data_IF_224768646466
#
_entry.id   IF_224768646466
#
_cell.length_a   1.000
_cell.length_b   1.000
_cell.length_c   1.000
_cell.angle_alpha   90.00
_cell.angle_beta   90.00
_cell.angle_gamma   90.00
#
_symmetry.space_group_name_H-M   'P 1'
#
loop_
_entity.id
_entity.type
_entity.pdbx_description
1 polymer ?
#
# COMPACT_ATOMS: atom_id res chain seq x y z
N UNK A 1 -13.37 -2.21 1.79
CA UNK A 1 -13.01 -1.91 1.21
C UNK A 1 -13.15 -2.39 -0.15
N UNK A 2 -14.40 -2.33 -0.84
CA UNK A 2 -15.18 -3.16 -1.85
C UNK A 2 -14.72 -2.16 -3.52
N UNK A 3 -14.39 -0.96 -3.37
CA UNK A 3 -13.81 -0.11 -4.38
C UNK A 3 -12.65 0.05 -4.39
N UNK A 4 -12.09 -0.42 -3.82
CA UNK A 4 -10.26 -0.74 -3.99
C UNK A 4 -9.77 -0.72 -5.17
N UNK A 5 -9.42 0.38 -5.96
CA UNK A 5 -8.98 0.29 -7.68
C UNK A 5 -7.62 -0.64 -7.54
N UNK A 6 -6.96 -1.42 -6.46
CA UNK A 6 -6.32 -2.45 -6.18
C UNK A 6 -6.77 -3.53 -5.73
N UNK A 7 -8.12 -3.68 -6.02
CA UNK A 7 -9.16 -5.24 -5.56
C UNK A 7 -8.69 -6.17 -6.84
N UNK A 8 -7.79 -6.98 -6.61
CA UNK A 8 -7.43 -8.13 -8.03
C UNK A 8 -6.24 -7.60 -8.34
N UNK A 9 -5.53 -6.82 -7.51
CA UNK A 9 -4.06 -6.85 -7.87
C UNK A 9 -3.26 -7.50 -6.80
N UNK A 10 -3.64 -8.09 -5.88
CA UNK A 10 -2.94 -8.51 -4.71
C UNK A 10 -1.90 -9.18 -5.18
N UNK A 11 -1.42 -10.04 -6.16
CA UNK A 11 -0.43 -10.15 -6.40
C UNK A 11 0.85 -9.07 -6.84
N UNK A 12 0.69 -7.61 -7.33
CA UNK A 12 1.39 -6.64 -7.16
C UNK A 12 1.45 -6.21 -5.79
N UNK A 13 0.99 -6.02 -5.01
CA UNK A 13 0.53 -5.75 -3.65
C UNK A 13 1.28 -6.04 -2.68
N UNK A 14 1.57 -7.34 -2.84
CA UNK A 14 2.25 -8.82 -2.20
C UNK A 14 4.04 -8.38 -1.80
N UNK A 15 4.15 -8.54 -0.76
CA UNK A 15 6.03 -8.80 -0.51
C UNK A 15 6.66 -9.66 -1.55
N UNK A 16 6.05 -11.00 -1.64
CA UNK A 16 6.73 -11.86 -2.60
C UNK A 16 6.57 -11.35 -4.24
N UNK A 17 5.90 -10.37 -4.61
CA UNK A 17 6.03 -10.25 -5.99
C UNK A 17 7.31 -9.46 -6.35
N UNK A 18 7.75 -8.54 -4.98
CA UNK A 18 8.65 -7.25 -5.46
C UNK A 18 10.16 -7.86 -5.88
N UNK A 19 10.77 -8.70 -5.68
CA UNK A 19 11.96 -9.42 -5.72
C UNK A 19 12.61 -8.51 -5.05
N UNK A 20 14.49 -9.03 -6.04
CA UNK A 20 15.08 -7.40 -4.96
C UNK A 20 15.52 -6.32 -6.19
N UNK A 21 16.12 -5.31 -5.68
CA UNK A 21 16.84 -4.25 -7.06
C UNK A 21 15.99 -3.56 -7.78
N UNK A 22 15.95 -3.55 -8.58
CA UNK A 22 14.72 -2.63 -10.24
C UNK A 22 13.50 -3.22 -9.66
N UNK A 23 13.49 -4.78 -9.90
CA UNK A 23 12.02 -4.96 -9.61
C UNK A 23 11.16 -4.18 -8.18
N UNK A 24 11.66 -4.50 -7.48
CA UNK A 24 10.61 -3.48 -6.07
C UNK A 24 10.69 -2.07 -6.72
N UNK A 25 11.61 -1.68 -7.28
CA UNK A 25 11.52 -0.05 -7.19
C UNK A 25 10.42 0.23 -8.50
N UNK A 26 10.37 -0.55 -9.33
CA UNK A 26 8.82 -0.78 -10.36
C UNK A 26 7.72 -0.95 -9.72
N UNK A 27 7.20 -2.17 -8.98
CA UNK A 27 6.56 -2.16 -8.75
C UNK A 27 6.21 -1.69 -7.38
N UNK A 28 6.83 -1.03 -6.85
CA UNK A 28 6.58 0.42 -5.92
C UNK A 28 5.58 1.35 -6.84
N UNK A 29 6.45 1.80 -7.68
CA UNK A 29 5.90 3.00 -8.53
C UNK A 29 4.43 2.83 -9.69
N UNK A 30 4.32 1.30 -9.89
CA UNK A 30 3.14 0.94 -10.19
C UNK A 30 2.15 1.35 -9.49
N UNK A 31 2.35 0.47 -8.08
CA UNK A 31 1.25 0.38 -6.87
C UNK A 31 0.88 1.71 -6.67
N UNK A 32 1.72 2.75 -6.46
CA UNK A 32 1.53 3.98 -5.89
C UNK A 32 0.63 4.81 -7.47
N UNK A 33 0.88 4.27 -8.30
CA UNK A 33 -0.07 5.01 -9.92
C UNK A 33 -1.65 4.64 -9.58
N UNK A 34 -1.38 3.18 -9.01
CA UNK A 34 -3.09 2.53 -8.71
C UNK A 34 -3.93 3.20 -7.74
N UNK A 35 -2.95 3.19 -6.78
CA UNK A 35 -3.41 4.49 -4.96
C UNK A 35 -3.83 5.41 -5.88
N UNK A 36 -3.03 6.71 -6.64
CA UNK A 36 -3.05 7.91 -6.78
C UNK A 36 -4.43 8.08 -7.86
N UNK A 37 -5.29 6.56 -7.84
CA UNK A 37 -6.53 6.96 -8.82
C UNK A 37 -7.35 6.36 -7.82
N UNK A 38 -7.41 5.81 -6.95
CA UNK A 38 -8.05 4.78 -5.76
C UNK A 38 -9.57 5.88 -5.43
N UNK A 39 -10.20 5.90 -5.40
CA UNK A 39 -11.44 6.45 -5.20
C UNK A 39 -11.29 6.41 -3.46
N UNK A 40 -11.27 5.04 -3.21
CA UNK A 40 -10.93 4.40 -1.21
C UNK A 40 -9.65 5.41 -0.96
N UNK A 41 -8.87 6.02 -1.42
CA UNK A 41 -7.57 6.19 -1.22
C UNK A 41 -7.53 6.78 0.28
N UNK A 42 -8.32 7.25 0.94
CA UNK A 42 -8.25 8.30 1.93
C UNK A 42 -8.74 7.64 3.33
N UNK A 43 -9.78 6.26 3.10
CA UNK A 43 -10.17 5.57 3.86
C UNK A 43 -8.87 4.51 4.18
N UNK A 44 -8.24 4.09 3.20
CA UNK A 44 -7.31 3.11 2.68
C UNK A 44 -6.16 3.32 3.61
N UNK A 45 -5.40 4.97 3.56
CA UNK A 45 -4.65 5.28 4.54
C UNK A 45 -4.90 5.31 6.20
N UNK A 46 -6.11 5.87 6.14
CA UNK A 46 -6.48 5.45 7.79
C UNK A 46 -6.60 4.65 8.45
N UNK A 47 -7.47 3.16 7.93
CA UNK A 47 -7.26 2.08 7.93
C UNK A 47 -5.74 1.33 8.11
N UNK A 48 -4.93 1.93 6.86
CA UNK A 48 -3.49 1.71 7.59
C UNK A 48 -3.07 1.73 8.78
N UNK A 49 -2.81 2.99 8.93
CA UNK A 49 -2.43 3.80 10.46
C UNK A 49 -2.62 2.71 11.14
N UNK A 50 -4.50 2.77 11.36
CA UNK A 50 -5.03 2.20 12.29
C UNK A 50 -4.53 0.80 12.55
N UNK A 51 -4.40 0.03 11.48
CA UNK A 51 -3.87 -1.63 11.85
C UNK A 51 -2.10 -1.46 11.72
N UNK A 52 -1.44 -0.64 11.54
CA UNK A 52 -0.52 -0.77 12.25
C UNK A 52 -0.09 -0.25 13.69
N UNK A 53 -0.50 0.34 13.94
CA UNK A 53 -0.67 0.59 15.45
C UNK A 53 -0.94 -0.09 16.02
N UNK A 54 -2.22 -1.19 15.89
CA UNK A 54 -2.41 -2.18 16.40
C UNK A 54 -1.74 -3.66 15.58
N UNK A 55 -0.64 -3.28 15.14
CA UNK A 55 0.28 -4.37 14.46
C UNK A 55 0.05 -5.50 13.92
N UNK A 56 -1.12 -5.36 13.55
CA UNK A 56 -1.57 -5.91 12.12
C UNK A 56 -0.78 -5.95 10.78
N UNK A 57 -1.27 -7.04 10.42
CA UNK A 57 -0.17 -7.21 8.77
C UNK A 57 -1.04 -6.33 7.75
N UNK A 58 -0.91 -5.50 7.18
CA UNK A 58 -0.88 -4.14 6.10
C UNK A 58 -0.28 -4.51 4.85
N UNK A 59 -0.67 -4.74 3.38
CA UNK A 59 -0.05 -4.12 2.15
C UNK A 59 0.87 -3.30 2.35
N UNK A 60 2.23 -3.77 1.22
CA UNK A 60 3.47 -2.81 1.42
C UNK A 60 3.38 -1.73 1.22
N UNK A 61 2.03 -1.49 -0.18
CA UNK A 61 1.58 0.40 -0.13
C UNK A 61 0.28 0.37 0.24
N UNK A 62 -0.19 0.92 0.74
CA UNK A 62 -1.65 1.12 1.21
C UNK A 62 -2.10 3.02 1.49
N UNK A 63 -3.04 3.17 0.78
CA UNK A 63 -3.17 4.60 0.48
C UNK A 63 -2.09 5.54 -0.22
N UNK A 64 -1.93 4.38 -1.12
CA UNK A 64 -0.29 5.25 -1.72
C UNK A 64 1.28 5.35 -1.02
N UNK A 65 0.53 4.53 0.21
CA UNK A 65 2.23 5.13 1.25
C UNK A 65 3.01 3.63 1.31
N UNK A 66 3.93 3.42 1.51
CA UNK A 66 5.21 2.59 1.64
C UNK A 66 4.62 2.47 3.68
N UNK A 67 5.35 1.13 3.99
CA UNK A 67 5.19 1.34 5.67
C UNK A 67 5.79 2.41 6.34
N UNK A 68 6.91 2.56 5.48
CA UNK A 68 8.08 3.67 6.39
C UNK A 68 7.41 4.96 6.52
N UNK A 69 7.25 5.21 4.94
CA UNK A 69 6.37 6.33 4.53
C UNK A 69 5.02 6.43 5.61
N UNK A 70 4.00 5.69 5.92
CA UNK A 70 2.66 5.57 6.81
C UNK A 70 3.60 5.79 8.25
N UNK A 71 4.72 5.59 8.34
CA UNK A 71 5.22 5.02 9.93
C UNK A 71 5.55 7.39 10.65
N UNK A 72 6.22 7.58 9.08
CA UNK A 72 6.75 8.53 9.39
C UNK A 72 5.52 9.64 9.31
N UNK A 73 4.28 9.72 9.47
CA UNK A 73 3.21 9.94 9.55
C UNK A 73 2.55 9.79 11.28
N UNK A 74 3.10 9.20 11.51
CA UNK A 74 2.76 9.10 13.16
C UNK A 74 3.05 9.54 14.45
N UNK A 75 4.54 10.11 13.84
CA UNK A 75 5.15 11.02 14.93
C UNK A 75 4.50 12.35 14.82
#
# INVERSE_FOLDING_TARGET
>A
MEYASCLGLSFAFDKSAWGKGTNATRYRKICKRVCGRCPVRTQCLKWALDEEENRNPVFQIAGGLTRSERLSLAD
#
